data_IF_998511460957
#
_entry.id   IF_998511460957
#
_cell.length_a   1.000
_cell.length_b   1.000
_cell.length_c   1.000
_cell.angle_alpha   90.00
_cell.angle_beta   90.00
_cell.angle_gamma   90.00
#
_symmetry.space_group_name_H-M   'P 1'
#
loop_
_entity.id
_entity.type
_entity.pdbx_description
1 polymer ?
2 non-polymer ?
3 water ?
#
# COMPACT_ATOMS: atom_id res chain seq x y z
N UNK A 10 1.49 -9.33 -13.58
CA UNK A 10 0.96 -7.99 -13.18
C UNK A 10 0.97 -6.95 -14.32
N UNK A 11 -0.09 -6.15 -14.39
CA UNK A 11 -0.09 -5.01 -15.29
C UNK A 11 0.71 -3.89 -14.58
N UNK A 12 0.62 -2.69 -15.15
CA UNK A 12 1.30 -1.51 -14.65
C UNK A 12 0.30 -0.45 -14.23
N UNK A 13 0.79 0.46 -13.41
CA UNK A 13 0.01 1.64 -13.08
C UNK A 13 0.15 2.74 -14.11
N UNK A 14 0.08 3.97 -13.63
CA UNK A 14 0.06 5.14 -14.52
C UNK A 14 1.28 5.98 -14.19
N UNK A 15 2.31 5.79 -14.99
CA UNK A 15 3.59 6.41 -14.70
C UNK A 15 4.02 7.16 -15.96
N UNK A 16 4.56 8.39 -15.81
CA UNK A 16 5.03 9.07 -17.05
C UNK A 16 6.05 8.26 -17.80
N UNK A 17 6.07 8.39 -19.12
CA UNK A 17 7.15 7.81 -19.93
C UNK A 17 8.44 8.46 -19.46
N UNK A 18 9.44 7.67 -19.21
CA UNK A 18 10.74 8.19 -18.83
C UNK A 18 10.82 8.56 -17.38
N UNK A 19 9.85 8.15 -16.58
CA UNK A 19 9.94 8.36 -15.12
C UNK A 19 11.22 7.78 -14.53
N UNK A 20 11.75 8.39 -13.50
CA UNK A 20 12.79 7.72 -12.74
C UNK A 20 12.36 6.40 -12.14
N UNK A 21 11.06 6.19 -11.94
CA UNK A 21 10.57 4.90 -11.50
C UNK A 21 10.36 4.08 -12.74
N UNK A 22 11.31 3.19 -12.97
CA UNK A 22 11.35 2.44 -14.22
C UNK A 22 10.53 1.15 -14.20
N UNK A 23 10.02 0.77 -13.01
CA UNK A 23 9.18 -0.43 -12.90
C UNK A 23 7.88 -0.04 -12.19
N UNK A 24 6.76 -0.61 -12.65
CA UNK A 24 5.45 -0.34 -12.04
C UNK A 24 4.63 -1.62 -12.00
N UNK A 25 4.37 -2.13 -10.78
CA UNK A 25 3.65 -3.37 -10.58
C UNK A 25 2.29 -3.07 -9.97
N UNK A 26 1.23 -3.42 -10.65
CA UNK A 26 -0.15 -3.13 -10.24
C UNK A 26 -0.82 -4.35 -9.65
N UNK A 27 -1.43 -4.17 -8.49
CA UNK A 27 -2.22 -5.18 -7.77
C UNK A 27 -3.66 -4.71 -7.90
N UNK A 28 -4.58 -5.59 -8.24
CA UNK A 28 -5.98 -5.21 -8.22
C UNK A 28 -6.68 -5.95 -7.11
N UNK A 29 -7.41 -5.23 -6.28
CA UNK A 29 -8.09 -5.83 -5.17
C UNK A 29 -9.46 -5.22 -5.00
N UNK A 30 -10.09 -5.57 -3.91
CA UNK A 30 -11.37 -4.93 -3.60
C UNK A 30 -11.66 -5.01 -2.13
N UNK A 31 -12.54 -4.15 -1.67
CA UNK A 31 -13.15 -4.25 -0.34
C UNK A 31 -14.50 -4.89 -0.55
N UNK A 32 -14.77 -5.99 0.14
CA UNK A 32 -16.09 -6.58 -0.01
C UNK A 32 -16.36 -7.54 1.10
N UNK A 33 -17.58 -7.43 1.64
CA UNK A 33 -18.00 -8.18 2.83
C UNK A 33 -17.10 -7.79 3.98
N UNK A 34 -16.53 -8.83 4.59
CA UNK A 34 -15.67 -8.74 5.78
C UNK A 34 -14.50 -7.76 5.60
N UNK A 35 -13.95 -7.74 4.40
CA UNK A 35 -12.71 -7.00 4.14
C UNK A 35 -12.91 -5.51 3.99
N UNK A 36 -14.16 -5.06 3.97
CA UNK A 36 -14.44 -3.62 3.94
C UNK A 36 -14.37 -3.06 5.34
N UNK A 37 -13.15 -2.92 5.86
CA UNK A 37 -12.99 -2.71 7.29
C UNK A 37 -12.96 -1.27 7.78
N UNK A 38 -12.76 -0.31 6.84
CA UNK A 38 -12.62 1.07 7.23
C UNK A 38 -11.26 1.45 7.83
N UNK A 39 -11.09 2.70 8.23
CA UNK A 39 -9.81 3.19 8.69
C UNK A 39 -9.52 2.77 10.14
N UNK A 40 -8.37 3.24 10.63
CA UNK A 40 -7.89 2.88 12.00
C UNK A 40 -8.81 3.29 13.13
N UNK A 41 -9.65 4.29 12.90
CA UNK A 41 -10.63 4.73 13.91
C UNK A 41 -11.60 3.62 14.23
N UNK A 42 -11.82 2.76 13.25
CA UNK A 42 -12.80 1.66 13.37
C UNK A 42 -12.04 0.45 13.80
N UNK A 43 -11.71 0.47 15.09
CA UNK A 43 -10.75 -0.45 15.64
C UNK A 43 -11.30 -1.87 15.67
N UNK A 44 -12.61 -2.01 15.69
CA UNK A 44 -13.20 -3.34 15.65
C UNK A 44 -12.99 -4.00 14.30
N UNK A 45 -12.85 -3.20 13.23
CA UNK A 45 -12.80 -3.83 11.87
C UNK A 45 -11.62 -3.47 10.95
N UNK A 46 -10.79 -2.51 11.37
CA UNK A 46 -9.71 -2.10 10.49
C UNK A 46 -8.81 -3.28 10.14
N UNK A 47 -8.53 -4.13 11.13
CA UNK A 47 -7.64 -5.27 10.91
C UNK A 47 -8.23 -6.34 9.94
N UNK A 48 -9.48 -6.18 9.51
CA UNK A 48 -10.07 -7.06 8.52
C UNK A 48 -9.84 -6.65 7.04
N UNK A 49 -9.26 -5.47 6.85
CA UNK A 49 -8.97 -5.01 5.50
C UNK A 49 -8.00 -5.95 4.81
N UNK A 50 -7.93 -5.89 3.48
CA UNK A 50 -6.93 -6.70 2.77
C UNK A 50 -5.55 -6.34 3.24
N UNK A 51 -4.64 -7.30 3.21
CA UNK A 51 -3.24 -7.04 3.52
C UNK A 51 -2.39 -7.67 2.44
N UNK A 52 -1.49 -6.89 1.85
CA UNK A 52 -0.49 -7.38 0.90
C UNK A 52 0.88 -7.29 1.54
N UNK A 53 1.78 -8.18 1.13
CA UNK A 53 3.09 -8.25 1.72
C UNK A 53 4.11 -8.16 0.60
N UNK A 54 5.10 -7.33 0.78
CA UNK A 54 6.10 -7.17 -0.27
C UNK A 54 7.50 -7.24 0.32
N UNK A 55 8.43 -7.63 -0.54
CA UNK A 55 9.83 -7.70 -0.20
C UNK A 55 10.62 -6.65 -0.97
N UNK A 56 11.42 -5.93 -0.22
CA UNK A 56 12.41 -4.99 -0.79
C UNK A 56 13.75 -5.72 -0.70
N UNK A 57 14.33 -6.04 -1.85
CA UNK A 57 15.57 -6.82 -1.89
C UNK A 57 16.78 -5.91 -1.75
N UNK A 58 16.72 -4.71 -2.33
CA UNK A 58 17.77 -3.70 -2.13
C UNK A 58 17.16 -2.37 -1.72
N UNK A 59 17.67 -1.75 -0.67
CA UNK A 59 17.18 -0.43 -0.22
C UNK A 59 17.24 0.52 -1.41
N UNK A 60 16.20 1.35 -1.54
CA UNK A 60 16.10 2.23 -2.72
C UNK A 60 14.69 2.79 -2.80
N UNK A 61 14.35 3.48 -3.93
CA UNK A 61 13.09 4.24 -3.95
C UNK A 61 11.91 3.37 -4.29
N UNK A 62 10.84 3.65 -3.56
CA UNK A 62 9.56 2.99 -3.78
C UNK A 62 8.47 4.06 -3.63
N UNK A 63 7.57 4.10 -4.60
CA UNK A 63 6.41 4.92 -4.48
C UNK A 63 5.20 4.05 -4.68
N UNK A 64 4.29 4.10 -3.72
CA UNK A 64 3.08 3.29 -3.73
C UNK A 64 1.88 4.22 -3.96
N UNK A 65 1.03 3.87 -4.92
CA UNK A 65 -0.21 4.63 -5.19
C UNK A 65 -1.40 3.74 -4.99
N UNK A 66 -2.45 4.27 -4.38
CA UNK A 66 -3.72 3.60 -4.20
C UNK A 66 -4.78 4.39 -4.92
N UNK A 67 -5.55 3.71 -5.74
CA UNK A 67 -6.75 4.28 -6.34
C UNK A 67 -7.97 3.48 -5.99
N UNK A 68 -9.04 4.19 -5.63
CA UNK A 68 -10.34 3.57 -5.49
C UNK A 68 -11.33 4.49 -6.18
N UNK A 69 -12.61 4.18 -6.03
CA UNK A 69 -13.63 5.07 -6.62
C UNK A 69 -13.47 6.51 -6.19
N UNK A 70 -13.74 7.43 -7.13
CA UNK A 70 -13.71 8.87 -6.89
C UNK A 70 -14.48 9.27 -5.65
N UNK A 71 -15.60 8.58 -5.37
CA UNK A 71 -16.47 8.98 -4.29
C UNK A 71 -16.10 8.35 -2.96
N UNK A 72 -15.03 7.54 -2.92
CA UNK A 72 -14.54 6.99 -1.65
C UNK A 72 -13.30 7.70 -1.19
N UNK A 73 -13.14 7.95 0.12
CA UNK A 73 -11.88 8.53 0.61
C UNK A 73 -11.07 7.34 1.14
N UNK A 74 -9.85 7.32 0.65
CA UNK A 74 -8.95 6.16 0.75
C UNK A 74 -7.63 6.49 1.42
N UNK A 75 -6.96 5.44 1.91
CA UNK A 75 -5.67 5.58 2.57
C UNK A 75 -5.07 4.21 2.77
N UNK A 76 -3.79 4.22 3.01
CA UNK A 76 -3.16 2.94 3.38
C UNK A 76 -2.08 3.15 4.40
N UNK A 77 -1.74 2.04 5.06
CA UNK A 77 -0.61 1.98 6.02
C UNK A 77 0.38 0.98 5.51
N UNK A 78 1.65 1.28 5.76
CA UNK A 78 2.76 0.34 5.47
C UNK A 78 3.38 -0.01 6.80
N UNK A 79 3.54 -1.32 7.07
CA UNK A 79 4.05 -1.76 8.36
C UNK A 79 5.33 -2.56 8.13
N UNK A 80 6.40 -2.25 8.86
CA UNK A 80 7.63 -3.04 8.76
C UNK A 80 7.42 -4.35 9.47
N UNK A 81 7.57 -5.42 8.70
CA UNK A 81 7.50 -6.78 9.25
C UNK A 81 8.87 -7.28 9.70
N UNK A 82 9.89 -7.13 8.84
CA UNK A 82 11.25 -7.73 9.07
C UNK A 82 12.28 -6.91 8.33
N UNK A 83 13.22 -6.30 9.06
CA UNK A 83 14.38 -5.73 8.37
C UNK A 83 15.60 -6.36 9.01
N UNK A 84 16.46 -6.99 8.22
CA UNK A 84 17.56 -7.76 8.81
C UNK A 84 18.80 -6.90 9.00
N UNK A 85 18.93 -5.86 8.17
CA UNK A 85 20.00 -4.88 8.30
C UNK A 85 19.95 -4.20 9.66
N UNK A 86 21.05 -3.53 10.00
CA UNK A 86 21.16 -2.77 11.23
C UNK A 86 20.20 -1.59 11.21
N UNK A 87 19.88 -1.05 12.40
CA UNK A 87 18.85 -0.02 12.65
C UNK A 87 19.14 1.36 12.06
N UNK A 88 18.79 1.58 10.79
CA UNK A 88 19.07 2.87 10.15
C UNK A 88 18.01 3.95 10.34
N UNK A 89 18.35 5.19 9.93
CA UNK A 89 17.48 6.36 10.03
C UNK A 89 16.14 6.21 9.31
N UNK A 90 16.11 5.49 8.20
CA UNK A 90 14.90 5.36 7.40
C UNK A 90 14.03 4.20 7.89
N UNK A 91 14.45 3.55 8.98
CA UNK A 91 13.61 2.53 9.63
C UNK A 91 12.36 3.09 10.30
N UNK A 92 11.28 2.31 10.32
CA UNK A 92 10.02 2.72 10.93
C UNK A 92 9.21 1.51 11.39
N UNK A 93 8.18 1.73 12.22
CA UNK A 93 7.27 0.68 12.55
C UNK A 93 6.10 0.73 11.54
N UNK A 94 5.44 1.86 11.47
CA UNK A 94 4.30 2.03 10.59
C UNK A 94 4.35 3.43 9.98
N UNK A 95 4.07 3.49 8.70
CA UNK A 95 3.89 4.77 8.00
C UNK A 95 2.55 4.75 7.29
N UNK A 96 2.06 5.90 6.88
CA UNK A 96 0.80 5.90 6.15
C UNK A 96 0.76 6.92 5.06
N UNK A 97 -0.23 6.75 4.17
CA UNK A 97 -0.44 7.72 3.12
C UNK A 97 -0.85 9.07 3.62
N UNK A 98 -1.20 9.19 4.90
CA UNK A 98 -1.57 10.48 5.51
C UNK A 98 -3.07 10.57 5.55
N UNK A 99 -3.53 11.80 5.29
CA UNK A 99 -4.95 12.06 5.39
C UNK A 99 -5.68 11.21 4.37
N UNK A 100 -6.86 10.74 4.70
CA UNK A 100 -7.71 10.09 3.68
C UNK A 100 -8.10 11.10 2.61
N UNK A 101 -8.04 10.65 1.38
CA UNK A 101 -8.32 11.53 0.24
C UNK A 101 -9.23 10.86 -0.70
N UNK A 102 -9.96 11.64 -1.45
CA UNK A 102 -10.92 11.07 -2.38
C UNK A 102 -10.23 10.45 -3.55
N UNK A 103 -10.53 9.19 -3.83
CA UNK A 103 -10.07 8.47 -4.99
C UNK A 103 -8.62 8.04 -5.06
N UNK A 104 -7.68 8.82 -4.54
CA UNK A 104 -6.27 8.58 -4.81
C UNK A 104 -5.48 8.99 -3.62
N UNK A 105 -4.43 8.22 -3.30
CA UNK A 105 -3.42 8.69 -2.36
C UNK A 105 -2.10 7.98 -2.67
N UNK A 106 -1.02 8.43 -2.06
CA UNK A 106 0.25 7.79 -2.31
C UNK A 106 1.20 7.96 -1.15
N UNK A 107 2.27 7.15 -1.20
CA UNK A 107 3.36 7.29 -0.23
C UNK A 107 4.65 7.03 -0.93
N UNK A 108 5.59 7.96 -0.81
CA UNK A 108 6.90 7.82 -1.44
C UNK A 108 7.96 7.56 -0.37
N UNK A 109 8.67 6.46 -0.55
CA UNK A 109 9.72 6.00 0.39
C UNK A 109 11.00 5.84 -0.42
N UNK A 110 11.68 6.96 -0.56
CA UNK A 110 12.88 7.02 -1.38
C UNK A 110 14.03 6.17 -0.88
N UNK A 111 14.04 5.89 0.43
CA UNK A 111 15.09 5.03 0.96
C UNK A 111 14.51 3.95 1.85
N UNK A 112 13.49 3.27 1.36
CA UNK A 112 12.89 2.21 2.17
C UNK A 112 13.97 1.16 2.42
N UNK A 113 14.06 0.68 3.67
CA UNK A 113 15.06 -0.37 3.91
C UNK A 113 14.75 -1.71 3.22
N UNK A 114 15.76 -2.56 3.02
CA UNK A 114 15.57 -3.91 2.56
C UNK A 114 14.85 -4.71 3.65
N UNK A 115 13.87 -5.49 3.22
CA UNK A 115 13.07 -6.23 4.20
C UNK A 115 11.72 -6.59 3.67
N UNK A 116 10.88 -6.94 4.66
CA UNK A 116 9.52 -7.42 4.44
C UNK A 116 8.56 -6.41 5.04
N UNK A 117 7.55 -6.03 4.25
CA UNK A 117 6.57 -5.03 4.68
C UNK A 117 5.19 -5.46 4.32
N UNK A 118 4.24 -5.05 5.14
CA UNK A 118 2.83 -5.25 4.84
C UNK A 118 2.17 -3.94 4.47
N UNK A 119 1.16 -3.99 3.63
CA UNK A 119 0.41 -2.79 3.27
C UNK A 119 -1.05 -3.09 3.36
N UNK A 120 -1.75 -2.16 4.00
CA UNK A 120 -3.16 -2.31 4.33
C UNK A 120 -3.96 -1.14 3.73
N UNK A 121 -4.66 -1.37 2.62
CA UNK A 121 -5.47 -0.27 2.04
C UNK A 121 -6.88 -0.24 2.60
N UNK A 122 -7.46 0.96 2.77
CA UNK A 122 -8.81 1.06 3.35
C UNK A 122 -9.53 2.28 2.84
N UNK A 123 -10.84 2.19 2.99
CA UNK A 123 -11.68 3.38 2.89
C UNK A 123 -11.85 4.00 4.25
N UNK A 124 -12.38 5.22 4.32
CA UNK A 124 -12.46 5.82 5.63
C UNK A 124 -13.48 5.12 6.50
N UNK A 125 -14.69 4.89 6.00
CA UNK A 125 -15.74 4.23 6.77
C UNK A 125 -15.74 2.76 6.47
N UNK A 126 -16.19 1.93 7.41
CA UNK A 126 -16.33 0.51 7.08
C UNK A 126 -17.47 0.26 6.09
N UNK A 127 -17.51 -0.92 5.50
CA UNK A 127 -18.63 -1.35 4.62
C UNK A 127 -18.77 -0.50 3.37
N UNK A 128 -17.64 0.03 2.87
CA UNK A 128 -17.59 0.74 1.58
C UNK A 128 -17.02 -0.20 0.56
N UNK A 129 -17.87 -0.85 -0.23
CA UNK A 129 -17.40 -1.96 -1.07
C UNK A 129 -17.07 -1.44 -2.45
N UNK A 130 -16.01 -1.94 -3.04
CA UNK A 130 -15.62 -1.48 -4.34
C UNK A 130 -14.20 -1.89 -4.64
N UNK A 131 -13.76 -1.67 -5.87
CA UNK A 131 -12.44 -2.03 -6.34
C UNK A 131 -11.36 -1.05 -5.99
N UNK A 132 -10.13 -1.52 -6.03
CA UNK A 132 -9.00 -0.60 -5.93
C UNK A 132 -7.83 -1.18 -6.69
N UNK A 133 -6.88 -0.30 -6.98
CA UNK A 133 -5.58 -0.68 -7.55
C UNK A 133 -4.50 -0.17 -6.65
N UNK A 134 -3.50 -1.02 -6.38
CA UNK A 134 -2.34 -0.59 -5.65
C UNK A 134 -1.17 -0.72 -6.56
N UNK A 135 -0.48 0.36 -6.80
CA UNK A 135 0.66 0.34 -7.71
C UNK A 135 1.95 0.50 -6.94
N UNK A 136 2.94 -0.33 -7.26
CA UNK A 136 4.24 -0.27 -6.61
C UNK A 136 5.23 0.12 -7.66
N UNK A 137 5.74 1.33 -7.52
CA UNK A 137 6.65 1.93 -8.51
C UNK A 137 8.06 1.91 -7.93
N UNK A 138 9.03 1.36 -8.67
CA UNK A 138 10.34 1.12 -8.10
C UNK A 138 11.39 1.14 -9.19
N UNK A 139 12.63 0.91 -8.78
CA UNK A 139 13.70 0.68 -9.76
C UNK A 139 14.23 -0.75 -9.72
N UNK A 140 13.91 -1.45 -8.65
CA UNK A 140 14.25 -2.87 -8.53
C UNK A 140 12.94 -3.66 -8.42
N UNK A 141 12.85 -4.87 -8.99
CA UNK A 141 11.62 -5.66 -8.85
C UNK A 141 11.34 -5.99 -7.39
N UNK A 142 10.04 -6.02 -7.10
CA UNK A 142 9.52 -6.31 -5.76
C UNK A 142 8.56 -7.50 -5.80
N UNK A 143 8.83 -8.49 -4.93
CA UNK A 143 7.95 -9.62 -4.81
C UNK A 143 6.76 -9.22 -3.92
N UNK A 144 5.55 -9.57 -4.33
CA UNK A 144 4.34 -9.25 -3.54
C UNK A 144 3.42 -10.45 -3.46
N UNK A 145 2.78 -10.64 -2.32
CA UNK A 145 1.75 -11.64 -2.19
C UNK A 145 0.62 -11.06 -1.37
N UNK A 146 -0.55 -11.63 -1.49
CA UNK A 146 -1.69 -11.23 -0.66
C UNK A 146 -1.82 -12.10 0.57
N UNK A 147 -1.91 -11.50 1.73
CA UNK A 147 -2.08 -12.23 3.01
C UNK A 147 -3.55 -12.47 3.37
N UNK A 148 -4.40 -11.47 3.12
CA UNK A 148 -5.83 -11.58 3.34
C UNK A 148 -6.53 -10.48 2.57
X LIG B 1 0.73 -5.97 9.60
X LIG C 1 -2.33 13.09 -3.21
X LIG D 1 -6.66 8.93 -9.66
X LIG E 1 -6.77 3.25 -12.52
X LIG F 1 -4.96 -4.81 -13.34
X LIG G 1 8.57 -5.54 -12.28
X LIG H 1 5.18 -10.56 -7.65
X LIG I 1 -0.71 -10.11 -4.92
X LIG J 1 12.26 6.67 3.11
X LIG K 1 0.86 5.59 10.57
X LIG L 1 -2.78 11.35 1.69
X LIG M 1 -8.30 11.57 7.67
X LIG N 1 -15.29 0.21 15.54
X LIG O 1 -4.82 -3.78 16.95
X LIG P 1 -6.06 -13.74 0.33
X LIG Q 1 -5.49 -15.82 6.44
X LIG R 1 -17.15 -11.82 3.59
X LIG S 1 3.75 8.31 7.80
#
# INVERSE_FOLDING_TARGET
MGSSHHHHHHSSGLVPRGSPYTLSKRINGKWSGQSAGGCGNFQETHKNNPIYQFHIEKTGPLLIELRGPRQYSVGFEVVTVSTLGDPGPHGFLRKSSGDYRCGFCYLELENIPSGIFNIIPSTFLPKQEGPFFLDFNSIIPIKITQLQ
BR BR
BR BR
BR BR
BR BR
BR BR
BR BR
BR BR
BR BR
BR BR
BR BR
BR BR
BR BR
BR BR
BR BR
BR BR
BR BR
BR BR
BR BR
#
